data_IF_501410401532
#
_entry.id   IF_501410401532
#
_cell.length_a   1.000
_cell.length_b   1.000
_cell.length_c   1.000
_cell.angle_alpha   90.00
_cell.angle_beta   90.00
_cell.angle_gamma   90.00
#
_symmetry.space_group_name_H-M   'P 1'
#
loop_
_entity.id
_entity.type
_entity.pdbx_description
1 polymer ?
#
# COMPACT_ATOMS: atom_id res chain seq x y z
N UNK A 1 -15.37 -3.39 -15.20
CA UNK A 1 -14.47 -2.73 -14.32
C UNK A 1 -13.74 -1.82 -14.83
N UNK A 2 -13.72 -0.29 -14.57
CA UNK A 2 -13.21 0.56 -15.04
C UNK A 2 -12.39 1.75 -13.74
N UNK A 3 -11.47 1.95 -14.02
CA UNK A 3 -10.78 2.88 -12.40
C UNK A 3 -12.44 3.52 -11.75
N UNK A 4 -12.67 4.18 -12.21
CA UNK A 4 -14.09 4.48 -12.20
C UNK A 4 -14.99 4.05 -10.89
N UNK A 5 -14.55 2.65 -11.19
CA UNK A 5 -15.53 1.82 -10.21
C UNK A 5 -14.66 1.43 -8.82
N UNK A 6 -13.82 2.03 -8.78
CA UNK A 6 -12.60 1.46 -7.68
C UNK A 6 -12.57 2.78 -6.51
N UNK A 7 -13.43 2.51 -5.47
CA UNK A 7 -13.43 3.62 -4.48
C UNK A 7 -11.88 3.56 -3.63
N UNK A 8 -10.91 2.71 -3.72
CA UNK A 8 -9.60 1.75 -2.63
C UNK A 8 -8.65 1.69 -3.76
N UNK A 9 -7.65 2.00 -3.77
CA UNK A 9 -6.40 1.83 -4.35
C UNK A 9 -5.66 1.16 -2.59
N UNK A 10 -5.34 -0.27 -2.63
CA UNK A 10 -4.50 -0.97 -1.69
C UNK A 10 -3.21 -1.43 -2.60
N UNK A 11 -2.05 -0.89 -1.76
CA UNK A 11 -0.79 -1.27 -2.22
C UNK A 11 0.16 -1.55 -1.73
N UNK A 12 1.28 -2.04 -1.58
CA UNK A 12 2.34 -2.39 -0.82
C UNK A 12 3.66 -1.57 -1.18
N UNK A 13 4.25 -0.61 -0.34
CA UNK A 13 5.10 0.17 -0.39
C UNK A 13 6.34 -0.82 -0.17
N UNK A 14 7.18 -1.17 -1.07
CA UNK A 14 8.74 -2.32 -0.61
C UNK A 14 9.66 -1.23 -0.67
N UNK A 15 10.06 -1.19 0.59
CA UNK A 15 11.54 -0.06 0.58
C UNK A 15 12.74 -1.33 0.94
N UNK A 16 14.08 -0.86 0.82
CA UNK A 16 15.30 -1.61 1.29
C UNK A 16 15.27 -1.73 2.87
N UNK A 17 13.85 -0.63 3.76
CA UNK A 17 14.27 -1.76 5.45
C UNK A 17 13.15 -1.04 5.95
N UNK A 18 12.05 -0.99 4.89
CA UNK A 18 10.95 -0.74 5.62
C UNK A 18 9.68 -0.54 4.71
N UNK A 19 8.43 -1.05 5.18
CA UNK A 19 7.51 -2.04 4.05
C UNK A 19 6.49 -0.96 4.82
N UNK A 20 5.87 -0.73 3.81
CA UNK A 20 4.43 0.56 4.42
C UNK A 20 3.22 -0.71 3.12
N UNK A 21 2.14 -0.92 4.18
CA UNK A 21 0.88 -0.93 3.22
C UNK A 21 0.19 0.17 3.09
N UNK A 22 -0.04 0.43 2.42
CA UNK A 22 -1.11 1.82 2.08
C UNK A 22 -2.16 2.01 1.23
N UNK A 23 -3.22 2.95 1.36
CA UNK A 23 -4.53 2.67 0.84
C UNK A 23 -4.66 3.88 0.29
N UNK A 24 -5.25 4.75 -0.71
CA UNK A 24 -5.19 5.66 -1.39
C UNK A 24 -7.40 5.85 -1.52
N UNK A 25 -7.39 6.71 -1.61
CA UNK A 25 -9.25 6.71 -2.32
C UNK A 25 -8.85 7.65 -3.49
N UNK A 26 -10.08 7.78 -4.65
CA UNK A 26 -10.40 7.93 -5.52
C UNK A 26 -9.48 9.55 -5.97
N UNK A 27 -9.04 10.29 -4.74
CA UNK A 27 -8.96 11.70 -5.33
C UNK A 27 -6.78 11.64 -5.16
N UNK A 28 -6.55 10.33 -4.40
CA UNK A 28 -5.13 10.29 -4.23
C UNK A 28 -4.91 10.61 -2.55
N UNK A 29 -5.59 10.72 -1.96
CA UNK A 29 -5.75 11.33 -0.32
C UNK A 29 -5.06 9.52 -0.01
N UNK A 30 -4.48 9.95 1.15
CA UNK A 30 -4.14 8.91 2.28
C UNK A 30 -5.31 8.16 3.18
N UNK A 31 -5.57 7.17 2.54
CA UNK A 31 -6.96 6.30 3.69
C UNK A 31 -6.15 5.53 4.77
N UNK A 32 -4.68 5.18 4.24
CA UNK A 32 -4.13 3.94 5.40
C UNK A 32 -2.72 4.11 5.05
N UNK A 33 -2.04 4.18 5.69
CA UNK A 33 -0.42 4.42 5.53
C UNK A 33 -0.09 3.44 7.21
N UNK A 34 0.50 2.39 7.47
CA UNK A 34 1.14 1.76 8.25
C UNK A 34 2.51 0.40 7.55
N UNK A 35 3.03 0.92 8.52
CA UNK A 35 4.37 0.23 8.52
C UNK A 35 4.10 -1.64 8.90
N UNK A 36 4.49 -2.29 7.81
CA UNK A 36 4.63 -4.21 7.90
C UNK A 36 5.58 -4.38 8.29
N UNK A 37 5.84 -5.11 8.86
CA UNK A 37 6.77 -6.66 9.11
C UNK A 37 7.50 -6.55 8.20
N UNK A 38 8.65 -6.29 8.02
CA UNK A 38 9.58 -7.01 6.97
C UNK A 38 10.41 -8.44 7.75
N UNK A 39 9.76 -10.02 7.29
CA UNK A 39 9.84 -10.99 6.88
C UNK A 39 10.58 -12.13 6.17
N UNK A 40 10.92 -11.25 5.07
CA UNK A 40 11.94 -12.23 4.27
C UNK A 40 13.50 -12.20 4.69
N UNK A 41 13.29 -13.65 4.74
CA UNK A 41 14.06 -14.44 5.46
C UNK A 41 15.25 -14.26 4.20
N UNK A 42 16.62 -13.55 5.11
CA UNK A 42 18.13 -13.60 4.28
C UNK A 42 18.33 -15.23 3.98
N UNK A 43 18.10 -15.99 2.96
CA UNK A 43 18.53 -17.02 2.56
C UNK A 43 20.17 -17.37 2.75
#
# INVERSE_FOLDING_TARGET
MTPDDIDVWAGLDVGKSAHHAHALDRDGDTLYDKPVKQDEKVL
#
